data_IF_070429776737
#
_entry.id   IF_070429776737
#
_cell.length_a   1.000
_cell.length_b   1.000
_cell.length_c   1.000
_cell.angle_alpha   90.00
_cell.angle_beta   90.00
_cell.angle_gamma   90.00
#
_symmetry.space_group_name_H-M   'P 1'
#
loop_
_entity.id
_entity.type
_entity.pdbx_description
1 polymer ?
#
# COMPACT_ATOMS: atom_id res chain seq x y z
N UNK A 1 33.36 26.39 -53.30
CA UNK A 1 32.68 25.89 -52.42
C UNK A 1 31.78 24.65 -53.61
N UNK A 2 31.79 23.77 -54.21
CA UNK A 2 31.17 22.90 -55.23
C UNK A 2 31.88 21.42 -54.62
N UNK A 3 31.18 20.29 -54.59
CA UNK A 3 30.85 19.24 -55.05
C UNK A 3 29.38 18.04 -54.46
N UNK A 4 29.31 17.84 -54.87
CA UNK A 4 28.02 16.97 -55.56
C UNK A 4 28.37 15.37 -54.85
N UNK A 5 27.22 14.85 -54.58
CA UNK A 5 27.05 13.68 -54.06
C UNK A 5 27.43 12.72 -55.09
N UNK A 6 27.53 11.13 -54.59
CA UNK A 6 26.95 9.83 -55.18
C UNK A 6 25.44 9.41 -54.50
N UNK A 7 24.58 9.01 -55.40
CA UNK A 7 23.52 8.14 -54.61
C UNK A 7 24.13 6.44 -55.52
N UNK A 8 23.66 5.73 -54.65
CA UNK A 8 22.98 4.30 -55.28
C UNK A 8 22.53 3.61 -54.38
N UNK A 9 21.45 2.56 -54.11
CA UNK A 9 20.15 2.47 -54.42
C UNK A 9 20.01 0.78 -53.53
N UNK A 10 18.81 0.81 -53.25
CA UNK A 10 18.13 -0.58 -52.97
C UNK A 10 16.33 -0.22 -52.35
N UNK A 11 15.41 -1.11 -52.85
CA UNK A 11 14.35 -1.05 -53.23
C UNK A 11 12.95 -0.71 -52.84
N UNK A 12 12.06 -0.13 -53.71
CA UNK A 12 10.24 -0.10 -53.00
C UNK A 12 9.64 -1.13 -53.43
N UNK A 13 9.21 -2.24 -52.25
CA UNK A 13 8.36 -3.28 -52.41
C UNK A 13 7.02 -2.33 -52.37
N UNK A 14 6.30 -2.80 -53.51
CA UNK A 14 4.94 -2.76 -53.61
C UNK A 14 3.45 -3.28 -52.65
N UNK A 15 3.37 -2.48 -51.58
CA UNK A 15 2.30 -3.11 -50.42
C UNK A 15 0.69 -3.08 -51.40
N UNK A 16 0.68 -4.73 -52.03
CA UNK A 16 -1.14 -5.25 -52.53
C UNK A 16 -1.40 -5.35 -51.53
N UNK A 17 -2.49 -4.52 -51.10
CA UNK A 17 -3.93 -4.54 -49.64
C UNK A 17 -4.76 -6.05 -50.27
N UNK A 18 -4.64 -7.13 -49.28
CA UNK A 18 -5.14 -8.35 -48.99
C UNK A 18 -6.43 -8.04 -48.20
N UNK A 19 -7.59 -7.91 -48.51
CA UNK A 19 -8.48 -7.98 -48.13
C UNK A 19 -8.68 -9.57 -46.96
N UNK A 20 -8.80 -9.29 -46.02
CA UNK A 20 -9.56 -10.74 -44.76
C UNK A 20 -10.51 -10.39 -44.61
N UNK A 21 -11.24 -11.69 -44.73
CA UNK A 21 -12.64 -11.50 -44.01
C UNK A 21 -13.04 -11.51 -42.52
N UNK A 22 -13.78 -10.66 -42.39
CA UNK A 22 -13.97 -10.24 -40.89
C UNK A 22 -14.66 -11.77 -39.96
N UNK A 23 -14.13 -12.42 -38.99
CA UNK A 23 -15.09 -12.76 -38.20
C UNK A 23 -16.82 -12.73 -37.76
N UNK A 24 -17.60 -13.48 -37.76
CA UNK A 24 -18.84 -13.40 -37.53
C UNK A 24 -19.00 -13.64 -36.18
N UNK A 25 -19.81 -12.35 -35.35
CA UNK A 25 -19.68 -12.61 -33.81
C UNK A 25 -21.27 -12.86 -33.82
N UNK A 26 -21.10 -14.05 -33.59
CA UNK A 26 -22.83 -15.03 -32.73
C UNK A 26 -22.74 -13.82 -31.15
N UNK A 27 -24.18 -13.88 -31.12
CA UNK A 27 -24.77 -13.07 -30.08
C UNK A 27 -24.84 -14.28 -28.76
N UNK A 28 -24.18 -13.92 -28.11
CA UNK A 28 -24.40 -14.34 -26.42
C UNK A 28 -25.56 -13.89 -25.78
N UNK A 29 -26.18 -15.18 -25.64
CA UNK A 29 -27.60 -14.62 -24.52
C UNK A 29 -26.84 -14.53 -23.31
N UNK A 30 -28.02 -13.23 -22.64
CA UNK A 30 -27.21 -12.96 -21.15
C UNK A 30 -27.32 -13.96 -20.25
N UNK A 31 -26.50 -14.86 -19.60
CA UNK A 31 -26.41 -15.24 -18.43
C UNK A 31 -27.09 -14.34 -17.18
N UNK A 32 -28.26 -14.60 -17.17
CA UNK A 32 -28.82 -14.51 -15.14
C UNK A 32 -28.15 -14.75 -14.71
N UNK A 33 -27.11 -14.17 -13.97
CA UNK A 33 -26.02 -14.60 -12.65
C UNK A 33 -26.87 -14.17 -11.54
N UNK A 34 -27.29 -14.77 -10.37
CA UNK A 34 -27.72 -15.10 -9.13
C UNK A 34 -26.68 -13.98 -8.50
N UNK A 35 -26.84 -13.91 -7.17
CA UNK A 35 -26.04 -13.16 -6.53
C UNK A 35 -25.12 -14.29 -6.37
N UNK A 36 -23.55 -13.83 -6.43
CA UNK A 36 -22.39 -14.82 -6.53
C UNK A 36 -22.31 -15.07 -4.86
N UNK A 37 -22.80 -16.07 -4.39
CA UNK A 37 -22.00 -16.50 -2.93
C UNK A 37 -20.45 -15.93 -3.06
N UNK A 38 -20.18 -15.55 -2.16
CA UNK A 38 -18.58 -15.45 -1.65
C UNK A 38 -17.84 -16.36 -0.68
N UNK A 39 -17.45 -17.22 -1.92
CA UNK A 39 -16.68 -18.03 -1.85
C UNK A 39 -15.35 -18.19 -1.01
N UNK A 40 -15.00 -18.23 0.11
CA UNK A 40 -13.65 -17.93 0.85
C UNK A 40 -13.70 -19.47 1.19
N UNK A 41 -12.02 -19.56 0.80
CA UNK A 41 -11.11 -21.12 1.07
C UNK A 41 -11.40 -21.36 2.50
N UNK A 42 -11.15 -22.65 2.32
CA UNK A 42 -11.46 -23.47 4.13
C UNK A 42 -9.95 -23.48 4.61
N UNK A 43 -8.91 -22.93 4.03
CA UNK A 43 -7.47 -22.55 4.99
C UNK A 43 -7.69 -21.51 5.68
N UNK A 44 -6.41 -21.53 6.60
CA UNK A 44 -5.80 -20.55 7.49
C UNK A 44 -6.21 -19.37 7.47
N UNK A 45 -6.30 -18.89 5.80
CA UNK A 45 -5.73 -17.66 5.86
C UNK A 45 -7.82 -16.99 5.45
N UNK A 46 -8.31 -18.35 5.00
CA UNK A 46 -10.14 -18.28 4.93
C UNK A 46 -10.47 -18.11 6.07
N UNK A 47 -10.22 -18.76 7.22
CA UNK A 47 -10.40 -18.88 8.63
C UNK A 47 -10.63 -17.30 9.04
N UNK A 48 -9.86 -16.61 8.93
CA UNK A 48 -9.27 -15.39 9.21
C UNK A 48 -10.36 -14.31 8.41
N UNK A 49 -9.85 -14.39 7.24
CA UNK A 49 -10.90 -13.64 6.26
C UNK A 49 -12.62 -13.85 7.06
N UNK A 50 -13.07 -14.78 7.08
CA UNK A 50 -14.53 -15.22 7.67
C UNK A 50 -14.48 -14.74 9.27
N UNK A 51 -13.68 -14.65 9.75
CA UNK A 51 -13.70 -14.05 10.86
C UNK A 51 -13.57 -12.53 11.13
N UNK A 52 -13.16 -12.27 10.14
CA UNK A 52 -13.21 -10.28 9.72
C UNK A 52 -14.16 -9.86 9.24
N UNK A 53 -15.17 -10.21 8.29
CA UNK A 53 -16.22 -10.47 7.51
C UNK A 53 -17.51 -10.12 8.74
N UNK A 54 -17.14 -11.64 9.77
CA UNK A 54 -18.33 -11.66 10.55
C UNK A 54 -17.83 -10.81 11.40
N UNK A 55 -16.96 -9.93 11.99
CA UNK A 55 -16.99 -9.05 12.79
C UNK A 55 -17.02 -7.61 11.83
N UNK A 56 -16.98 -7.30 10.80
CA UNK A 56 -17.24 -6.38 10.25
C UNK A 56 -19.20 -6.32 10.09
N UNK A 57 -19.90 -7.34 9.60
CA UNK A 57 -21.06 -7.77 9.55
C UNK A 57 -21.56 -7.67 11.01
N UNK A 58 -21.31 -7.00 12.07
CA UNK A 58 -21.50 -7.08 13.48
C UNK A 58 -21.30 -5.44 13.80
N UNK A 59 -20.69 -4.80 13.28
CA UNK A 59 -20.72 -3.12 13.35
C UNK A 59 -21.50 -2.65 12.69
N UNK A 60 -22.11 -1.38 13.17
CA UNK A 60 -23.00 -0.34 12.28
C UNK A 60 -21.83 0.33 11.21
N UNK A 61 -20.83 0.58 11.44
CA UNK A 61 -20.04 1.58 10.53
C UNK A 61 -18.48 1.26 10.19
N UNK A 62 -17.99 1.64 9.61
CA UNK A 62 -16.69 1.34 9.26
C UNK A 62 -16.07 1.57 10.40
N UNK A 63 -16.26 3.15 11.16
CA UNK A 63 -15.56 3.52 12.08
C UNK A 63 -15.62 2.78 13.42
N UNK A 64 -16.61 2.03 14.04
CA UNK A 64 -16.44 0.94 15.20
C UNK A 64 -15.55 -0.56 14.54
N UNK A 65 -16.13 -0.90 13.47
CA UNK A 65 -15.05 -1.92 13.09
C UNK A 65 -13.76 -2.06 12.82
N UNK A 66 -12.98 -0.93 12.82
CA UNK A 66 -11.98 -0.62 12.67
C UNK A 66 -11.58 -0.25 14.04
N UNK A 67 -12.02 -0.09 15.26
CA UNK A 67 -11.82 0.15 16.43
C UNK A 67 -11.81 -1.02 16.96
N UNK A 68 -12.72 -2.45 16.52
CA UNK A 68 -12.50 -3.54 17.27
C UNK A 68 -11.44 -4.46 16.48
N UNK A 69 -10.85 -4.09 14.78
CA UNK A 69 -9.61 -4.57 14.82
C UNK A 69 -8.25 -4.15 15.17
N UNK A 70 -8.60 -3.00 16.16
CA UNK A 70 -7.45 -2.76 16.72
C UNK A 70 -6.75 -2.98 17.85
N UNK A 71 -5.58 -3.31 17.34
CA UNK A 71 -4.95 -4.57 18.73
C UNK A 71 -4.76 -3.98 19.85
N UNK A 72 -3.90 -4.35 21.03
CA UNK A 72 -3.72 -3.64 22.18
C UNK A 72 -2.53 -2.20 22.16
N UNK A 73 -2.87 -1.17 22.00
CA UNK A 73 -2.31 0.38 22.17
C UNK A 73 -1.19 0.22 23.11
N UNK A 74 0.03 0.29 22.80
CA UNK A 74 1.73 0.58 23.84
C UNK A 74 0.87 1.46 24.73
N UNK A 75 1.26 0.80 26.27
CA UNK A 75 0.81 1.73 27.27
C UNK A 75 1.31 3.54 27.18
N UNK A 76 0.33 4.15 27.50
CA UNK A 76 0.53 5.59 27.71
C UNK A 76 1.54 6.23 27.85
N UNK A 77 2.39 7.29 26.72
CA UNK A 77 3.39 8.11 26.89
C UNK A 77 3.33 8.86 27.70
N UNK A 78 3.44 8.79 29.04
CA UNK A 78 3.43 9.55 30.34
C UNK A 78 4.45 10.64 30.05
N UNK A 79 3.88 11.89 30.42
CA UNK A 79 4.59 13.45 29.60
C UNK A 79 6.11 13.33 29.23
N UNK A 80 6.22 13.11 28.09
CA UNK A 80 7.86 13.08 27.45
C UNK A 80 8.12 14.86 27.95
N UNK A 81 9.10 14.79 28.21
CA UNK A 81 10.16 16.32 27.89
C UNK A 81 10.56 16.02 26.85
N UNK A 82 9.89 16.13 25.51
CA UNK A 82 10.02 16.37 24.08
C UNK A 82 8.98 17.04 23.51
N UNK A 83 9.73 17.82 22.30
CA UNK A 83 8.66 18.49 21.48
C UNK A 83 7.67 17.99 20.70
N UNK A 84 7.72 16.39 20.65
CA UNK A 84 6.72 15.64 19.67
C UNK A 84 5.96 15.00 20.92
N UNK A 85 5.84 15.32 22.39
CA UNK A 85 4.51 14.87 23.01
C UNK A 85 3.58 14.68 22.95
N UNK A 86 3.35 16.01 22.22
CA UNK A 86 1.45 16.72 22.31
C UNK A 86 1.19 15.60 20.42
N UNK A 87 1.94 15.45 19.80
CA UNK A 87 2.28 14.97 18.43
C UNK A 87 1.55 13.66 18.64
N UNK A 88 2.67 12.93 19.54
CA UNK A 88 2.41 11.48 20.30
C UNK A 88 1.12 11.02 20.76
N UNK A 89 0.49 11.94 21.63
CA UNK A 89 -0.43 11.80 22.43
C UNK A 89 -1.51 11.88 21.20
N UNK A 90 -1.77 12.47 20.42
CA UNK A 90 -2.64 12.73 19.23
C UNK A 90 -2.57 12.02 18.55
N UNK A 91 -1.54 11.14 17.99
CA UNK A 91 -1.91 9.72 16.76
C UNK A 91 -1.77 8.62 17.90
N UNK A 92 -1.36 8.17 19.31
CA UNK A 92 -2.36 7.42 20.53
C UNK A 92 -3.47 7.67 20.71
N UNK A 93 -4.12 8.52 20.65
CA UNK A 93 -5.76 9.00 21.21
C UNK A 93 -6.76 8.91 19.67
N UNK A 94 -6.09 9.43 18.86
CA UNK A 94 -6.99 9.50 17.23
C UNK A 94 -6.39 8.77 16.37
N UNK A 95 -5.43 8.20 16.19
CA UNK A 95 -4.52 7.85 15.65
C UNK A 95 -4.12 8.47 14.15
N UNK A 96 -3.23 8.29 13.51
CA UNK A 96 -2.36 8.97 11.85
C UNK A 96 -3.82 9.00 10.62
N UNK A 97 -4.11 10.28 10.91
CA UNK A 97 -5.20 11.09 9.62
C UNK A 97 -4.57 10.68 8.48
N UNK A 98 -5.14 10.46 7.31
CA UNK A 98 -4.70 9.80 5.43
C UNK A 98 -6.06 11.05 5.20
N UNK A 99 -5.66 12.13 5.59
CA UNK A 99 -6.86 12.85 4.65
C UNK A 99 -6.44 13.54 3.01
N UNK A 100 -7.24 13.02 2.09
CA UNK A 100 -7.15 13.16 0.75
C UNK A 100 -7.38 14.19 0.04
N UNK A 101 -6.73 15.21 -0.53
CA UNK A 101 -7.36 16.40 -1.21
C UNK A 101 -7.87 16.13 -2.33
N UNK A 102 -8.04 15.24 -3.14
CA UNK A 102 -9.22 15.18 -4.06
C UNK A 102 -10.40 14.22 -3.80
N UNK A 103 -11.46 14.16 -4.56
CA UNK A 103 -13.15 13.95 -4.24
C UNK A 103 -12.54 12.34 -4.58
N UNK A 104 -13.66 11.57 -3.01
CA UNK A 104 -13.93 9.95 -3.15
C UNK A 104 -13.91 9.52 -4.71
N UNK A 105 -13.23 8.34 -4.83
CA UNK A 105 -13.17 7.09 -6.32
C UNK A 105 -15.01 7.01 -6.62
N UNK A 106 -15.11 7.22 -7.32
CA UNK A 106 -16.51 6.81 -8.23
C UNK A 106 -16.46 5.32 -8.48
N UNK A 107 -17.75 4.32 -8.24
CA UNK A 107 -17.83 2.95 -8.60
C UNK A 107 -16.93 2.67 -9.92
N UNK A 108 -17.21 3.09 -10.64
CA UNK A 108 -16.11 2.85 -11.64
C UNK A 108 -14.98 2.90 -11.85
N UNK A 109 -13.80 3.58 -10.86
CA UNK A 109 -12.57 3.82 -10.49
C UNK A 109 -11.99 2.43 -9.67
N UNK A 110 -13.23 2.23 -8.64
CA UNK A 110 -12.76 0.94 -8.26
C UNK A 110 -12.60 0.10 -8.56
N UNK A 111 -14.08 -0.46 -9.69
CA UNK A 111 -14.12 -1.68 -10.16
C UNK A 111 -13.11 -1.73 -11.60
N UNK A 112 -12.62 -0.61 -12.02
CA UNK A 112 -11.70 -1.25 -13.04
C UNK A 112 -10.49 -1.35 -12.46
N UNK A 113 -9.48 -0.54 -10.85
CA UNK A 113 -8.56 -0.92 -10.28
C UNK A 113 -8.85 -2.63 -9.68
N UNK A 114 -10.13 -2.81 -8.68
CA UNK A 114 -10.36 -4.24 -8.42
C UNK A 114 -9.81 -5.29 -9.81
N UNK A 115 -10.59 -5.13 -11.26
CA UNK A 115 -10.23 -5.81 -12.20
C UNK A 115 -8.75 -6.08 -12.56
N UNK A 116 -8.19 -5.01 -12.40
CA UNK A 116 -6.64 -4.87 -12.89
C UNK A 116 -6.08 -6.23 -11.29
N UNK A 117 -6.35 -5.76 -10.52
CA UNK A 117 -5.60 -6.80 -9.77
C UNK A 117 -4.15 -6.67 -8.85
N UNK A 118 -3.31 -7.64 -8.40
CA UNK A 118 -2.29 -7.27 -8.13
C UNK A 118 -1.57 -7.24 -9.11
N UNK A 119 0.14 -6.55 -8.85
CA UNK A 119 1.59 -6.78 -9.84
C UNK A 119 1.52 -7.96 -10.09
N UNK A 120 1.80 -8.17 -11.39
CA UNK A 120 2.84 -9.75 -11.86
C UNK A 120 3.30 -10.46 -10.30
N UNK A 121 4.17 -9.31 -9.82
CA UNK A 121 5.00 -10.02 -9.28
C UNK A 121 4.53 -10.84 -7.95
N UNK A 122 3.90 -10.44 -7.44
CA UNK A 122 2.42 -10.99 -6.72
C UNK A 122 1.57 -12.16 -6.62
N UNK A 123 1.26 -11.96 -8.32
CA UNK A 123 0.44 -12.83 -8.41
C UNK A 123 1.42 -14.68 -8.43
N UNK A 124 2.57 -14.31 -8.91
CA UNK A 124 4.05 -15.56 -8.77
C UNK A 124 4.07 -16.00 -7.46
N UNK A 125 3.99 -14.92 -6.56
CA UNK A 125 4.58 -15.13 -5.19
C UNK A 125 3.69 -15.41 -4.02
N UNK A 126 2.15 -15.75 -5.09
CA UNK A 126 0.98 -15.98 -3.98
C UNK A 126 1.06 -16.62 -2.96
N UNK A 127 1.64 -18.09 -2.40
CA UNK A 127 2.31 -18.32 -1.54
C UNK A 127 2.95 -17.53 -0.15
N UNK A 128 3.68 -17.00 -0.82
CA UNK A 128 3.98 -16.16 0.44
C UNK A 128 3.59 -14.78 0.72
N UNK A 129 2.57 -14.19 -0.13
CA UNK A 129 1.58 -13.55 0.35
C UNK A 129 0.91 -13.95 1.29
N UNK A 130 0.35 -15.12 1.03
CA UNK A 130 -0.69 -15.90 2.15
C UNK A 130 -0.18 -15.85 3.57
N UNK A 131 1.17 -16.25 3.54
CA UNK A 131 1.85 -16.05 4.87
C UNK A 131 1.84 -15.27 5.29
N UNK A 132 2.30 -14.36 4.88
CA UNK A 132 2.32 -12.88 5.08
C UNK A 132 0.79 -11.95 5.48
N UNK A 133 0.13 -12.33 4.68
CA UNK A 133 -1.54 -11.73 5.08
C UNK A 133 -1.89 -12.50 6.70
N UNK A 134 -1.70 -13.72 6.50
CA UNK A 134 -1.91 -14.67 7.98
C UNK A 134 -1.07 -14.04 8.85
N UNK A 135 0.01 -13.77 8.82
CA UNK A 135 1.01 -13.16 10.23
C UNK A 135 0.60 -11.48 10.34
N UNK A 136 0.39 -10.69 8.79
CA UNK A 136 -0.41 -9.57 9.53
C UNK A 136 -1.28 -9.23 10.15
N UNK A 137 -2.59 -10.51 10.06
CA UNK A 137 -3.66 -10.32 10.35
C UNK A 137 -3.64 -10.77 11.79
N UNK A 138 -2.60 -12.06 12.35
CA UNK A 138 -2.39 -12.51 13.44
C UNK A 138 -1.91 -11.63 14.22
N UNK A 139 -1.00 -10.52 13.89
CA UNK A 139 -0.53 -9.25 14.56
C UNK A 139 -1.44 -8.26 15.04
N UNK A 140 -3.01 -8.32 14.66
CA UNK A 140 -3.41 -6.83 14.51
C UNK A 140 -3.21 -5.92 13.26
N UNK A 141 -2.24 -5.94 12.45
CA UNK A 141 -1.64 -5.20 11.87
C UNK A 141 -2.78 -4.53 10.35
N UNK A 142 -3.23 -6.23 10.25
CA UNK A 142 -3.99 -5.56 8.67
C UNK A 142 -5.59 -6.57 9.02
N UNK A 143 -6.40 -6.02 8.19
CA UNK A 143 -7.44 -6.76 8.03
C UNK A 143 -8.07 -7.21 6.89
N UNK A 144 -8.03 -8.34 6.50
CA UNK A 144 -8.67 -8.41 4.87
C UNK A 144 -10.28 -9.11 4.85
N UNK A 145 -11.05 -7.97 3.82
CA UNK A 145 -11.98 -8.03 3.95
C UNK A 145 -12.13 -8.09 1.98
N UNK A 146 -13.57 -8.98 1.67
CA UNK A 146 -13.67 -9.03 0.12
C UNK A 146 -13.86 -7.76 -0.44
N UNK A 147 -13.64 -7.34 -1.25
CA UNK A 147 -14.31 -6.30 -2.33
C UNK A 147 -15.97 -6.06 -2.35
N UNK A 148 -16.29 -7.10 -2.80
CA UNK A 148 -17.85 -7.32 -2.41
C UNK A 148 -18.47 -6.46 -1.26
N UNK A 149 -18.19 -6.56 -0.15
CA UNK A 149 -18.55 -6.00 1.14
C UNK A 149 -18.55 -4.83 1.27
N UNK A 150 -17.05 -4.10 0.98
CA UNK A 150 -16.40 -2.75 0.95
C UNK A 150 -16.71 -2.10 0.08
N UNK A 151 -16.80 -2.36 -1.10
CA UNK A 151 -16.87 -1.62 -2.55
C UNK A 151 -17.67 0.29 -2.37
N UNK A 152 -18.53 -0.32 -0.99
CA UNK A 152 -20.10 1.06 -1.19
C UNK A 152 -19.22 1.82 0.20
N UNK A 153 -17.74 1.46 0.95
CA UNK A 153 -17.52 2.64 1.67
C UNK A 153 -16.77 3.80 1.45
N UNK A 154 -17.57 4.93 1.78
CA UNK A 154 -16.82 6.01 1.73
C UNK A 154 -15.19 6.80 1.72
N UNK A 155 -14.56 7.21 0.41
CA UNK A 155 -13.22 7.23 0.77
C UNK A 155 -12.48 5.76 0.49
N UNK A 156 -13.14 5.00 0.02
CA UNK A 156 -12.13 4.09 -0.31
C UNK A 156 -11.37 4.01 -1.59
N UNK A 157 -9.87 3.52 -1.27
CA UNK A 157 -8.88 3.64 -2.51
C UNK A 157 -8.21 2.54 -2.34
N UNK A 158 -8.01 1.86 -3.68
CA UNK A 158 -7.47 0.38 -4.37
C UNK A 158 -6.28 0.51 -4.52
N UNK A 159 -5.15 -0.32 -4.50
CA UNK A 159 -3.66 -0.03 -5.52
C UNK A 159 -3.16 -1.30 -4.96
N UNK A 160 -2.97 -2.15 -6.17
CA UNK A 160 -1.59 -2.89 -6.44
C UNK A 160 -0.97 -3.30 -5.30
N UNK A 161 -1.19 -4.51 -5.14
CA UNK A 161 0.07 -5.19 -4.31
C UNK A 161 1.11 -5.49 -5.53
N UNK A 162 2.36 -5.51 -4.72
CA UNK A 162 3.60 -6.53 -5.60
C UNK A 162 4.49 -6.85 -4.53
N UNK A 163 4.88 -7.94 -4.52
CA UNK A 163 6.24 -8.42 -4.20
C UNK A 163 7.35 -7.97 -4.59
N UNK A 164 8.40 -7.33 -3.72
CA UNK A 164 9.77 -7.20 -4.03
C UNK A 164 10.88 -7.96 -3.66
N UNK A 165 12.08 -8.78 -3.91
CA UNK A 165 12.86 -9.59 -4.12
C UNK A 165 13.59 -8.76 -3.46
N UNK A 166 14.69 -9.53 -2.19
CA UNK A 166 15.81 -8.93 -1.20
C UNK A 166 16.38 -9.70 -1.12
N UNK A 167 17.72 -9.29 -1.15
CA UNK A 167 19.32 -9.81 -0.92
C UNK A 167 18.84 -10.82 0.48
N UNK A 168 19.38 -11.66 0.47
CA UNK A 168 19.78 -12.81 2.04
C UNK A 168 18.57 -12.60 2.82
N UNK A 169 17.11 -12.32 2.87
CA UNK A 169 15.91 -11.82 2.86
C UNK A 169 14.91 -12.39 2.27
N UNK A 170 13.99 -12.46 3.07
CA UNK A 170 12.21 -12.82 2.44
C UNK A 170 12.18 -11.63 1.44
N UNK A 171 11.35 -11.86 0.32
CA UNK A 171 10.44 -10.67 -0.34
C UNK A 171 9.66 -10.21 0.74
N UNK A 172 9.86 -8.79 0.20
CA UNK A 172 9.11 -7.88 0.80
C UNK A 172 7.52 -7.42 -0.10
N UNK A 173 6.70 -7.92 0.58
CA UNK A 173 5.37 -7.51 0.30
C UNK A 173 5.20 -5.87 0.55
N UNK A 174 4.75 -5.39 -0.76
CA UNK A 174 4.20 -4.01 -0.95
C UNK A 174 3.20 -3.65 -1.13
N UNK A 175 2.61 -2.46 -0.91
CA UNK A 175 1.43 -1.62 -1.58
C UNK A 175 1.78 -0.57 -2.72
N UNK A 176 2.01 -0.55 -4.19
CA UNK A 176 2.58 0.42 -4.55
C UNK A 176 1.62 1.29 -5.02
N UNK A 177 1.47 2.66 -4.07
CA UNK A 177 0.81 3.78 -3.42
C UNK A 177 1.10 4.98 -4.72
N UNK A 178 1.48 4.54 -5.66
CA UNK A 178 2.17 5.37 -6.70
C UNK A 178 1.33 5.26 -8.25
N UNK A 179 0.75 4.03 -8.32
CA UNK A 179 0.51 3.75 -9.36
C UNK A 179 -1.17 4.15 -9.50
N UNK A 180 -1.74 4.62 -8.57
CA UNK A 180 -3.03 5.13 -8.92
C UNK A 180 -2.53 6.86 -8.47
N UNK A 181 -1.70 7.01 -8.06
CA UNK A 181 -1.20 8.17 -7.48
C UNK A 181 -1.46 8.75 -5.92
N UNK A 182 -2.50 7.26 -5.02
CA UNK A 182 -2.62 7.75 -3.88
C UNK A 182 -1.86 8.75 -2.99
N UNK A 183 0.04 7.93 -3.57
CA UNK A 183 0.66 9.03 -2.49
C UNK A 183 0.87 10.68 -2.92
N UNK A 184 0.31 10.64 -4.29
CA UNK A 184 -0.18 12.88 -4.78
C UNK A 184 -1.17 13.40 -4.00
N UNK A 185 -2.17 12.22 -3.94
CA UNK A 185 -3.39 12.89 -3.43
C UNK A 185 -3.69 12.80 -2.20
N UNK A 186 -2.71 11.99 -1.37
CA UNK A 186 -2.41 12.52 0.28
C UNK A 186 -1.86 13.80 0.88
N UNK A 187 -2.75 14.48 1.49
CA UNK A 187 -2.10 15.74 2.03
C UNK A 187 -0.95 15.24 2.84
N UNK A 188 0.25 15.93 3.22
CA UNK A 188 1.81 16.06 3.75
C UNK A 188 0.81 16.87 5.40
N UNK A 189 0.54 15.87 6.21
CA UNK A 189 0.87 16.05 7.43
C UNK A 189 1.33 16.13 8.60
N UNK A 190 2.61 14.97 7.89
CA UNK A 190 3.37 14.89 8.96
C UNK A 190 4.35 16.17 9.32
N UNK A 191 4.64 16.55 10.50
CA UNK A 191 5.84 17.56 10.65
C UNK A 191 7.14 17.09 9.73
N UNK A 192 7.48 18.53 8.42
CA UNK A 192 8.53 18.28 7.75
C UNK A 192 10.27 17.53 8.35
N UNK A 193 9.83 17.45 9.82
CA UNK A 193 11.69 17.78 10.74
C UNK A 193 11.43 16.08 10.77
N UNK A 194 10.15 15.00 10.19
CA UNK A 194 9.69 13.73 10.94
C UNK A 194 9.80 12.83 9.53
N UNK A 195 10.10 13.64 8.27
CA UNK A 195 10.38 13.42 7.38
C UNK A 195 11.89 12.59 6.62
N UNK A 196 12.32 11.61 6.43
CA UNK A 196 13.15 10.66 6.50
C UNK A 196 14.27 11.19 6.64
N UNK A 197 14.74 11.29 7.93
CA UNK A 197 15.88 11.50 8.73
C UNK A 197 15.90 13.23 8.76
N UNK A 198 15.72 14.12 7.85
CA UNK A 198 15.24 15.24 8.01
C UNK A 198 16.93 15.84 7.85
N UNK A 199 17.79 16.46 8.81
CA UNK A 199 19.28 16.89 8.99
C UNK A 199 19.95 16.00 10.18
N UNK A 200 19.28 14.80 10.44
CA UNK A 200 20.04 13.75 11.34
C UNK A 200 20.99 13.72 11.52
N UNK A 201 21.48 13.47 10.24
CA UNK A 201 23.14 13.20 10.56
C UNK A 201 23.85 14.28 10.58
N UNK A 202 23.30 15.59 9.73
CA UNK A 202 24.68 17.28 10.22
C UNK A 202 24.30 17.36 11.91
N UNK A 203 22.86 17.18 12.79
CA UNK A 203 22.85 16.91 13.87
C UNK A 203 24.31 16.02 14.18
N UNK A 204 23.77 14.78 14.12
CA UNK A 204 24.96 13.87 14.70
C UNK A 204 26.10 14.25 14.24
N UNK A 205 26.75 14.52 13.19
CA UNK A 205 28.13 14.89 12.84
C UNK A 205 28.22 16.32 13.83
N UNK A 206 27.52 16.98 14.05
CA UNK A 206 27.48 18.75 14.68
C UNK A 206 27.95 18.22 15.92
N UNK A 207 27.14 17.43 17.00
CA UNK A 207 27.36 16.64 17.97
C UNK A 207 28.64 15.65 18.34
N UNK A 208 28.92 15.15 17.90
CA UNK A 208 30.50 14.59 17.75
C UNK A 208 31.49 15.58 17.66
N UNK A 209 31.31 16.39 16.33
CA UNK A 209 32.42 17.00 16.41
C UNK A 209 32.61 18.18 17.87
N UNK A 210 31.49 18.66 18.32
CA UNK A 210 31.26 19.72 19.13
C UNK A 210 31.66 18.82 20.97
N UNK A 211 31.61 18.17 21.15
CA UNK A 211 31.66 16.50 22.24
C UNK A 211 33.09 17.24 22.75
N UNK A 212 33.31 17.26 24.00
CA UNK A 212 34.27 17.73 24.69
C UNK A 212 34.98 16.35 25.06
N UNK A 213 36.29 16.06 24.04
CA UNK A 213 37.42 14.99 23.99
C UNK A 213 37.88 15.11 25.48
N UNK A 214 37.68 15.62 26.55
CA UNK A 214 37.95 14.53 28.12
C UNK A 214 37.11 13.73 28.44
N UNK A 215 36.11 13.15 28.18
CA UNK A 215 35.12 12.73 28.62
C UNK A 215 35.13 11.31 27.01
N UNK A 216 36.28 11.10 26.84
CA UNK A 216 36.50 9.81 25.93
C UNK A 216 36.19 9.94 24.63
N UNK A 217 36.04 8.53 23.95
CA UNK A 217 35.50 8.58 21.98
C UNK A 217 33.94 9.01 22.61
N UNK A 218 33.51 9.19 21.41
CA UNK A 218 32.17 9.28 21.21
C UNK A 218 31.36 7.88 20.62
N UNK A 219 30.42 7.17 21.42
CA UNK A 219 30.39 5.71 21.06
C UNK A 219 28.22 6.34 20.36
N UNK A 220 28.23 5.55 19.48
CA UNK A 220 26.87 5.86 18.50
C UNK A 220 26.05 4.19 19.04
N UNK A 221 25.08 4.35 19.13
CA UNK A 221 24.52 3.28 19.17
C UNK A 221 22.81 3.87 17.36
N UNK A 222 22.78 2.59 17.10
CA UNK A 222 21.38 2.35 16.07
C UNK A 222 20.30 1.11 16.54
N UNK A 223 19.27 1.50 16.41
CA UNK A 223 18.41 1.08 16.72
C UNK A 223 17.56 0.51 15.49
N UNK A 224 16.92 -0.67 14.91
CA UNK A 224 15.65 -0.64 14.36
C UNK A 224 14.64 -1.35 15.05
N UNK A 225 13.49 -0.61 14.67
CA UNK A 225 12.36 -1.25 15.31
C UNK A 225 11.65 -1.63 14.17
N UNK A 226 11.53 -3.14 14.27
CA UNK A 226 10.57 -4.36 13.38
C UNK A 226 8.62 -3.47 13.36
N UNK A 227 8.30 -3.35 12.24
CA UNK A 227 7.04 -3.05 11.88
C UNK A 227 6.62 -1.92 12.68
N UNK A 228 7.77 -1.18 12.62
CA UNK A 228 7.49 0.34 13.58
C UNK A 228 6.16 0.70 12.97
N UNK A 229 6.22 1.22 11.34
CA UNK A 229 4.64 1.60 10.81
C UNK A 229 3.28 1.09 11.35
N UNK A 230 3.48 -0.40 11.87
CA UNK A 230 2.28 -0.70 12.17
C UNK A 230 1.48 -0.77 13.59
N UNK A 231 3.20 0.10 14.36
CA UNK A 231 2.52 0.25 15.94
C UNK A 231 1.98 1.62 15.78
N UNK A 232 1.61 2.46 14.93
CA UNK A 232 0.85 3.52 14.33
C UNK A 232 -0.39 3.63 13.93
N UNK A 233 -1.57 3.25 14.87
CA UNK A 233 -2.78 3.76 14.17
C UNK A 233 -3.46 4.31 13.30
N UNK A 234 -3.75 3.84 12.48
CA UNK A 234 -4.74 4.72 11.94
C UNK A 234 -6.13 5.50 12.22
N UNK A 235 -6.59 6.62 11.80
CA UNK A 235 -7.47 7.09 12.23
C UNK A 235 -8.75 6.41 11.87
N UNK A 236 -9.65 6.64 12.35
CA UNK A 236 -11.09 5.84 12.19
C UNK A 236 -11.73 6.46 11.03
#
# INVERSE_FOLDING_TARGET
MSHSQPTITTPIASNRAQTTPSPTIAPSSPTTTGPQELHIAGDELGKLIRASVEAFQRCDCWEEFVVTQRGVASNNVHPLDHPASQLLANLHQHGAPVPMSTKPWTPEQLDKAISRGPHTSAKLNNGFIQEEFIDFISKGFWTVLPYSIVKNLSNLHLNPLGSVPQHDRQDRLIVDLSFYFTNQECLPVAPSESMQFGRTLQRILQRILLSDPSFGPVYLSKIDIADGFYRIQLSA
#
